data_IF_262432456469
#
_entry.id   IF_262432456469
#
_cell.length_a   1.000
_cell.length_b   1.000
_cell.length_c   1.000
_cell.angle_alpha   90.00
_cell.angle_beta   90.00
_cell.angle_gamma   90.00
#
_symmetry.space_group_name_H-M   'P 1'
#
loop_
_entity.id
_entity.type
_entity.pdbx_description
1 polymer ?
#
# COMPACT_ATOMS: atom_id res chain seq x y z
N UNK A 1 5.67 -9.57 -9.72
CA UNK A 1 4.79 -9.26 -10.59
C UNK A 1 5.85 -9.36 -11.70
N UNK A 2 5.55 -10.49 -12.60
CA UNK A 2 6.77 -10.58 -13.88
C UNK A 2 7.03 -8.75 -14.44
N UNK A 3 8.20 -8.59 -15.09
CA UNK A 3 8.26 -7.19 -16.11
C UNK A 3 7.78 -7.28 -17.09
N UNK A 4 7.11 -7.74 -18.03
CA UNK A 4 6.06 -7.08 -18.49
C UNK A 4 4.57 -6.82 -18.47
N UNK A 5 4.32 -7.62 -17.31
CA UNK A 5 2.89 -6.32 -16.87
C UNK A 5 3.78 -5.70 -15.91
N UNK A 6 4.74 -4.88 -16.18
CA UNK A 6 5.15 -3.44 -15.20
C UNK A 6 4.12 -2.75 -15.41
N UNK A 7 3.76 -1.42 -14.79
CA UNK A 7 2.89 -0.66 -14.87
C UNK A 7 3.24 1.07 -14.56
N UNK A 8 4.37 0.71 -14.45
CA UNK A 8 5.38 2.16 -13.81
C UNK A 8 4.88 3.61 -14.94
N UNK A 9 5.03 3.13 -16.04
CA UNK A 9 4.31 4.58 -16.74
C UNK A 9 3.11 5.01 -16.67
N UNK A 10 1.92 4.19 -15.78
CA UNK A 10 0.48 4.62 -15.36
C UNK A 10 0.97 5.38 -14.38
N UNK A 11 1.91 5.33 -13.41
CA UNK A 11 1.87 5.91 -12.04
C UNK A 11 2.00 7.09 -12.24
N UNK A 12 0.91 7.87 -11.69
CA UNK A 12 0.76 9.36 -11.00
C UNK A 12 1.55 9.75 -10.57
N UNK A 13 2.23 11.20 -10.39
CA UNK A 13 2.97 11.70 -9.59
C UNK A 13 2.05 12.92 -9.16
N UNK A 14 1.59 12.79 -7.64
CA UNK A 14 0.83 12.94 -6.78
C UNK A 14 1.42 14.71 -6.47
N UNK A 15 1.11 15.34 -6.41
CA UNK A 15 1.62 16.65 -4.96
C UNK A 15 0.62 16.80 -4.00
N UNK A 16 0.94 16.32 -2.99
CA UNK A 16 0.37 16.53 -1.65
C UNK A 16 0.96 17.63 -0.43
N UNK A 17 0.05 18.44 0.15
CA UNK A 17 0.59 18.78 1.32
C UNK A 17 0.80 17.99 2.05
N UNK A 18 0.10 16.77 2.30
CA UNK A 18 0.34 15.88 3.87
C UNK A 18 1.30 15.70 3.53
N UNK A 19 2.63 15.38 3.98
CA UNK A 19 3.76 13.99 3.66
C UNK A 19 3.33 12.75 4.08
N UNK A 20 3.81 11.74 3.48
CA UNK A 20 3.73 10.44 4.21
C UNK A 20 4.89 10.01 4.20
N UNK A 21 4.89 9.34 5.39
CA UNK A 21 6.06 8.53 6.24
C UNK A 21 5.52 7.34 6.15
N UNK A 22 6.37 6.37 5.64
CA UNK A 22 6.00 4.64 5.37
C UNK A 22 6.74 4.20 5.89
N UNK A 23 6.44 3.58 7.39
CA UNK A 23 7.18 2.78 8.38
C UNK A 23 7.54 1.31 8.06
N UNK A 24 7.76 0.99 6.89
CA UNK A 24 7.97 -0.51 6.00
C UNK A 24 8.84 -1.47 7.04
N UNK A 25 7.79 -2.61 7.32
CA UNK A 25 9.13 -3.72 7.93
C UNK A 25 9.62 -4.62 6.79
N UNK A 26 10.45 -4.40 6.88
CA UNK A 26 11.58 -4.97 6.07
C UNK A 26 11.47 -6.51 4.95
N UNK A 27 10.62 -7.51 5.95
CA UNK A 27 9.81 -8.57 5.25
C UNK A 27 9.19 -8.11 4.12
N UNK A 28 8.76 -7.04 4.01
CA UNK A 28 7.05 -6.33 2.77
C UNK A 28 8.13 -5.80 1.88
N UNK A 29 9.50 -5.57 1.92
CA UNK A 29 10.75 -5.34 1.10
C UNK A 29 10.57 -6.16 -0.59
N UNK A 30 10.61 -7.21 -0.17
CA UNK A 30 10.92 -8.39 -0.62
C UNK A 30 9.36 -8.76 -1.62
N UNK A 31 8.19 -8.39 -0.58
CA UNK A 31 6.86 -8.90 -1.72
C UNK A 31 6.15 -7.90 -3.11
N UNK A 32 6.40 -8.73 -3.96
CA UNK A 32 6.41 -8.13 -5.39
C UNK A 32 4.41 -7.96 -5.19
N UNK A 33 4.09 -7.90 -4.33
CA UNK A 33 2.63 -7.22 -4.26
C UNK A 33 2.57 -6.14 -2.77
N UNK A 34 3.74 -5.70 -2.50
CA UNK A 34 4.08 -4.40 -1.33
C UNK A 34 2.87 -3.40 -1.61
N UNK A 35 1.64 -2.84 -0.78
CA UNK A 35 0.62 -1.79 -1.76
C UNK A 35 1.16 -0.59 -0.95
N UNK A 36 1.81 -0.74 -0.17
CA UNK A 36 2.42 0.52 0.57
C UNK A 36 3.57 1.50 -0.49
N UNK A 37 4.84 0.93 -0.23
CA UNK A 37 5.43 0.87 -1.62
C UNK A 37 5.21 1.49 -2.76
N UNK A 38 4.17 1.02 -3.08
CA UNK A 38 3.14 1.47 -4.28
C UNK A 38 2.30 2.38 -4.40
N UNK A 39 2.22 2.76 -3.35
CA UNK A 39 1.43 4.16 -2.81
C UNK A 39 2.68 5.45 -2.68
N UNK A 40 3.39 4.87 -1.90
CA UNK A 40 4.81 5.78 -1.70
C UNK A 40 5.44 6.25 -3.36
N UNK A 41 5.01 4.90 -4.43
CA UNK A 41 6.02 5.68 -5.56
C UNK A 41 5.08 6.63 -6.78
N UNK A 42 3.48 6.83 -6.03
CA UNK A 42 2.83 7.82 -6.46
C UNK A 42 2.84 9.13 -5.90
N UNK A 43 3.51 9.30 -4.88
CA UNK A 43 3.58 10.29 -3.81
C UNK A 43 4.80 11.35 -3.90
N UNK A 44 4.64 12.58 -4.31
CA UNK A 44 6.14 13.19 -4.72
C UNK A 44 6.29 13.52 -3.10
N UNK A 45 5.99 13.94 -2.33
CA UNK A 45 5.65 14.29 -0.95
C UNK A 45 5.43 12.87 0.05
N UNK A 46 6.83 12.25 -0.37
CA UNK A 46 6.66 10.90 0.35
C UNK A 46 7.90 10.39 0.75
N UNK A 47 8.54 9.56 1.73
CA UNK A 47 9.78 8.76 1.95
C UNK A 47 9.26 7.21 2.88
N UNK A 48 10.07 6.50 2.94
CA UNK A 48 9.99 5.01 3.36
C UNK A 48 11.32 4.95 4.33
N UNK A 49 10.59 4.65 5.34
CA UNK A 49 11.59 4.08 6.51
C UNK A 49 11.53 2.48 6.67
N UNK A 50 12.81 1.80 6.73
CA UNK A 50 12.90 0.45 6.36
C UNK A 50 13.13 0.01 7.99
N UNK A 51 12.38 -0.88 8.87
CA UNK A 51 12.61 -1.95 10.19
C UNK A 51 12.50 -3.14 9.88
N UNK A 52 13.14 -3.61 11.23
CA UNK A 52 12.57 -4.98 11.36
C UNK A 52 13.97 -5.71 11.10
N UNK A 53 15.26 -5.07 11.51
CA UNK A 53 16.54 -5.94 11.62
C UNK A 53 16.98 -5.29 13.03
N UNK A 54 18.06 -6.99 13.26
CA UNK A 54 18.57 -6.84 14.84
C UNK A 54 19.44 -5.43 14.85
N UNK A 55 19.56 -4.89 14.15
CA UNK A 55 20.49 -2.97 14.09
C UNK A 55 19.90 -2.31 13.87
N UNK A 56 18.52 -2.12 14.12
CA UNK A 56 18.02 -1.00 13.64
C UNK A 56 17.40 0.17 14.92
N UNK A 57 18.16 -0.16 15.54
CA UNK A 57 17.73 0.74 16.88
C UNK A 57 18.98 2.38 16.53
N UNK A 58 19.87 1.88 15.66
CA UNK A 58 20.42 3.10 15.28
C UNK A 58 20.00 4.12 14.31
N UNK A 59 19.11 3.90 13.79
CA UNK A 59 18.60 5.09 12.70
C UNK A 59 17.13 6.26 13.67
N UNK A 60 17.39 6.82 14.24
CA UNK A 60 16.43 7.58 14.61
C UNK A 60 15.65 8.00 13.60
N UNK A 61 14.27 7.80 13.56
CA UNK A 61 13.23 8.90 12.91
C UNK A 61 13.45 10.47 13.26
N UNK A 62 14.05 11.47 12.63
CA UNK A 62 13.57 12.58 12.44
C UNK A 62 12.11 12.86 12.42
N UNK A 63 11.51 12.90 13.29
CA UNK A 63 9.73 13.76 13.17
C UNK A 63 10.10 14.89 13.18
N UNK A 64 9.89 15.58 11.49
CA UNK A 64 9.67 17.45 11.46
C UNK A 64 8.65 17.77 12.25
N UNK A 65 9.31 18.66 13.09
CA UNK A 65 9.12 19.14 14.22
C UNK A 65 8.02 20.35 13.81
N UNK A 66 8.11 21.52 13.02
CA UNK A 66 6.74 21.89 12.39
C UNK A 66 5.55 21.01 11.50
N UNK A 67 4.95 20.25 11.77
CA UNK A 67 4.31 19.23 11.16
C UNK A 67 3.76 18.48 12.08
N UNK A 68 2.33 18.70 12.26
CA UNK A 68 1.35 17.61 12.96
C UNK A 68 1.54 16.18 12.35
N UNK A 69 1.72 15.23 13.68
CA UNK A 69 1.69 13.85 13.34
C UNK A 69 0.79 12.86 13.49
N UNK A 70 0.65 12.65 12.74
CA UNK A 70 -0.43 11.73 12.48
C UNK A 70 -0.41 10.10 12.06
N UNK A 71 -0.56 9.09 13.32
CA UNK A 71 -0.02 7.74 13.13
C UNK A 71 -1.51 7.24 12.83
N UNK A 72 -1.62 6.49 11.82
CA UNK A 72 -2.60 5.60 10.95
C UNK A 72 -2.41 4.19 11.12
N UNK A 73 -3.45 3.91 12.21
CA UNK A 73 -3.63 2.35 12.65
C UNK A 73 -4.90 2.53 13.74
N UNK A 74 -5.65 1.36 13.17
CA UNK A 74 -7.04 1.30 14.37
C UNK A 74 -6.00 1.31 15.62
N UNK A 75 -6.63 1.63 16.60
CA UNK A 75 -6.35 1.74 18.13
C UNK A 75 -7.37 1.85 19.12
N UNK A 76 -7.55 1.16 20.09
CA UNK A 76 -8.46 1.78 21.13
C UNK A 76 -8.58 3.11 21.30
N UNK A 77 -7.46 3.81 21.39
CA UNK A 77 -7.70 5.75 21.71
C UNK A 77 -7.46 6.13 20.21
N UNK A 78 -7.78 6.06 19.03
CA UNK A 78 -7.39 6.69 17.64
C UNK A 78 -8.66 7.50 17.49
N UNK A 79 -8.04 8.54 16.87
CA UNK A 79 -8.87 9.53 16.96
C UNK A 79 -9.96 9.20 15.70
N UNK A 80 -11.16 9.29 14.83
CA UNK A 80 -11.19 9.31 13.62
C UNK A 80 -10.81 10.38 12.89
N UNK A 81 -10.14 10.23 11.61
CA UNK A 81 -9.55 10.93 11.03
C UNK A 81 -9.80 12.39 10.33
N UNK A 82 -11.97 12.14 10.11
CA UNK A 82 -12.38 12.77 9.23
C UNK A 82 -13.04 13.60 10.80
N UNK A 83 -12.43 13.38 12.15
CA UNK A 83 -13.36 14.48 13.30
C UNK A 83 -12.22 15.22 13.51
N UNK A 84 -11.48 15.50 13.05
CA UNK A 84 -9.87 16.26 13.46
C UNK A 84 -10.14 17.54 12.85
N UNK A 85 -9.49 18.30 13.80
CA UNK A 85 -9.64 19.90 14.08
C UNK A 85 -8.70 20.30 13.03
N UNK A 86 -9.01 21.14 12.15
CA UNK A 86 -8.26 22.18 11.39
C UNK A 86 -6.83 22.34 12.46
N UNK A 87 -5.63 22.07 11.52
CA UNK A 87 -4.58 22.68 12.37
C UNK A 87 -3.65 23.32 11.25
N UNK A 88 -3.21 24.47 11.74
CA UNK A 88 -2.52 25.49 11.42
C UNK A 88 -1.04 25.24 10.87
N UNK A 89 -0.16 23.59 11.32
CA UNK A 89 0.57 22.86 10.84
C UNK A 89 0.17 21.95 9.57
N UNK A 90 1.37 21.82 8.77
CA UNK A 90 1.07 20.50 7.33
C UNK A 90 1.28 19.37 8.19
N UNK A 91 0.63 18.81 7.51
CA UNK A 91 -0.09 17.07 8.02
C UNK A 91 1.67 16.58 7.58
N UNK A 92 1.97 15.48 8.57
CA UNK A 92 2.88 14.41 8.54
C UNK A 92 2.01 12.68 8.34
N UNK A 93 1.75 12.20 7.79
CA UNK A 93 0.47 10.70 7.58
C UNK A 93 1.95 9.84 7.90
N UNK A 94 1.76 9.51 8.86
CA UNK A 94 2.94 8.30 9.31
C UNK A 94 2.34 6.47 9.03
N UNK A 95 2.43 5.82 8.79
CA UNK A 95 1.81 4.45 7.99
C UNK A 95 2.83 3.17 8.51
N UNK A 96 1.95 2.72 9.47
CA UNK A 96 2.90 1.80 9.05
C UNK A 96 2.70 -0.04 7.99
N UNK A 97 3.79 0.10 7.98
CA UNK A 97 3.68 -1.05 6.56
C UNK A 97 4.09 -2.68 7.38
N UNK A 98 3.44 -3.50 7.66
CA UNK A 98 3.59 -4.88 7.72
C UNK A 98 2.27 -5.61 8.27
N UNK A 99 2.80 -7.20 8.90
CA UNK A 99 1.47 -7.81 9.19
C UNK A 99 1.09 -6.67 10.40
N UNK A 100 0.00 -7.48 10.97
CA UNK A 100 -1.16 -6.64 11.77
C UNK A 100 -0.10 -6.57 13.12
N UNK A 101 0.42 -7.66 13.35
CA UNK A 101 1.00 -7.85 14.76
C UNK A 101 2.35 -7.17 14.57
N UNK A 102 3.39 -6.63 13.64
CA UNK A 102 4.35 -5.89 13.47
C UNK A 102 3.95 -4.52 13.22
N UNK A 103 3.15 -4.36 12.46
CA UNK A 103 2.15 -2.93 12.83
C UNK A 103 1.85 -2.33 13.94
N UNK A 104 1.25 -2.94 14.61
CA UNK A 104 0.84 -2.74 16.37
C UNK A 104 2.17 -2.53 16.95
N UNK A 105 2.91 -3.11 16.70
CA UNK A 105 4.20 -2.94 17.39
C UNK A 105 4.91 -1.79 17.23
N UNK A 106 4.84 -1.36 16.26
CA UNK A 106 5.93 0.16 15.19
C UNK A 106 5.95 1.00 16.42
N UNK A 107 4.73 1.92 16.42
CA UNK A 107 4.62 2.95 17.22
C UNK A 107 5.68 3.01 18.47
N UNK A 108 5.73 1.94 19.19
CA UNK A 108 6.38 1.60 20.40
C UNK A 108 7.65 2.29 20.05
N UNK A 109 8.33 1.30 18.85
CA UNK A 109 9.47 0.60 18.96
C UNK A 109 10.52 1.77 17.92
N UNK A 110 10.02 2.25 16.92
CA UNK A 110 9.90 3.83 16.13
C UNK A 110 10.10 5.19 17.30
N UNK A 111 11.87 5.41 17.68
CA UNK A 111 11.58 6.72 18.65
C UNK A 111 11.59 7.78 17.69
N UNK A 112 10.66 7.94 18.26
CA UNK A 112 9.91 10.18 18.28
C UNK A 112 8.27 9.53 17.61
N UNK A 113 8.07 8.53 17.80
CA UNK A 113 6.41 8.06 17.38
C UNK A 113 5.25 8.10 18.43
N UNK A 114 6.15 8.35 19.91
CA UNK A 114 5.00 8.35 20.78
C UNK A 114 4.17 10.16 20.75
N UNK A 115 5.00 10.62 20.17
CA UNK A 115 4.26 12.35 20.13
C UNK A 115 3.27 12.13 19.61
N UNK A 116 2.68 11.45 18.52
CA UNK A 116 2.13 11.26 17.42
C UNK A 116 0.41 10.73 17.49
N UNK A 117 -0.42 11.44 17.37
CA UNK A 117 -1.90 11.48 17.38
C UNK A 117 -2.16 10.58 16.57
N UNK A 118 -2.56 9.00 17.15
CA UNK A 118 -3.26 7.95 16.66
C UNK A 118 -4.82 8.29 15.84
N UNK A 119 -4.70 7.99 14.37
CA UNK A 119 -5.89 8.32 13.56
C UNK A 119 -6.17 6.94 13.29
N UNK A 120 -7.67 6.40 13.09
CA UNK A 120 -8.21 5.53 12.61
C UNK A 120 -9.25 6.02 11.48
N UNK A 121 -9.47 5.64 10.10
CA UNK A 121 -10.20 5.75 8.85
C UNK A 121 -11.69 5.34 9.49
N UNK A 122 -12.66 6.33 9.24
CA UNK A 122 -13.98 6.24 9.46
C UNK A 122 -14.72 4.44 8.66
N UNK A 123 -15.32 4.12 9.06
CA UNK A 123 -15.77 2.63 8.70
C UNK A 123 -16.50 3.27 7.20
N UNK A 124 -16.11 1.94 6.11
CA UNK A 124 -15.95 2.21 5.21
C UNK A 124 -16.79 1.43 4.05
N UNK A 125 -16.26 1.33 2.59
CA UNK A 125 -16.79 -0.31 2.06
C UNK A 125 -15.34 -0.82 2.27
N UNK A 126 -15.54 -2.35 2.22
CA UNK A 126 -14.59 -3.68 2.57
C UNK A 126 -13.17 -3.64 1.31
N UNK A 127 -12.16 -4.21 1.90
CA UNK A 127 -11.18 -3.60 0.69
C UNK A 127 -11.38 -4.67 -0.46
N UNK A 128 -10.73 -4.08 -1.71
CA UNK A 128 -10.67 -4.69 -2.86
C UNK A 128 -9.64 -5.89 -2.79
N UNK A 129 -8.55 -5.87 -2.18
CA UNK A 129 -7.77 -6.43 -1.91
C UNK A 129 -7.57 -7.80 -1.74
N UNK A 130 -8.04 -8.61 -2.75
CA UNK A 130 -8.06 -10.32 -2.88
C UNK A 130 -6.66 -10.72 -3.29
N UNK A 131 -5.41 -10.15 -3.61
CA UNK A 131 -4.52 -11.26 -3.66
C UNK A 131 -3.55 -11.53 -2.57
N UNK A 132 -4.06 -11.56 -1.43
CA UNK A 132 -3.74 -11.89 -0.21
C UNK A 132 -4.63 -12.95 0.69
N UNK A 133 -4.86 -14.24 1.19
CA UNK A 133 -5.46 -14.47 1.56
C UNK A 133 -5.98 -14.77 3.16
N UNK A 134 -4.96 -13.87 4.04
CA UNK A 134 -5.24 -13.66 4.83
C UNK A 134 -5.63 -12.27 4.99
N UNK A 135 -6.38 -11.88 4.83
CA UNK A 135 -7.44 -10.93 5.05
C UNK A 135 -8.37 -11.05 5.91
N UNK A 136 -8.64 -10.50 7.25
CA UNK A 136 -9.76 -10.69 7.86
C UNK A 136 -10.68 -9.89 7.77
N UNK A 137 -11.68 -10.15 7.25
CA UNK A 137 -12.98 -8.97 7.22
C UNK A 137 -12.59 -7.68 8.12
N UNK A 138 -12.74 -6.41 7.01
CA UNK A 138 -12.92 -5.45 7.31
C UNK A 138 -10.84 -4.52 7.49
N UNK A 139 -10.34 -5.41 7.01
CA UNK A 139 -8.59 -4.91 6.81
C UNK A 139 -8.25 -4.60 5.74
N UNK A 140 -7.81 -3.34 5.46
CA UNK A 140 -7.45 -2.45 4.37
C UNK A 140 -5.89 -2.78 4.09
N UNK A 141 -5.94 -2.84 2.67
CA UNK A 141 -4.51 -2.98 2.23
C UNK A 141 -3.14 -1.87 2.57
N UNK A 142 -2.54 -1.45 2.99
CA UNK A 142 -1.75 -0.65 3.12
C UNK A 142 -2.29 0.94 2.44
N UNK A 143 -1.72 0.70 0.72
CA UNK A 143 -2.60 1.33 -0.18
C UNK A 143 -3.87 2.19 -0.23
N UNK A 144 -4.73 1.05 0.78
CA UNK A 144 -6.06 1.51 0.43
C UNK A 144 -6.37 2.58 1.76
N UNK A 145 -5.45 2.31 2.76
CA UNK A 145 -5.80 2.93 3.95
C UNK A 145 -4.92 4.19 3.61
N UNK A 146 -3.91 4.07 2.84
CA UNK A 146 -3.32 5.69 2.37
C UNK A 146 -4.14 6.25 1.41
N UNK A 147 -5.15 6.14 0.19
CA UNK A 147 -5.41 6.45 -0.22
C UNK A 147 -6.45 7.16 0.63
N UNK A 148 -7.44 6.49 1.27
CA UNK A 148 -9.15 7.02 2.07
C UNK A 148 -8.75 8.27 2.89
N UNK A 149 -7.07 8.02 3.35
CA UNK A 149 -6.66 8.84 4.42
C UNK A 149 -6.50 10.12 3.90
N UNK A 150 -5.81 10.55 2.65
CA UNK A 150 -5.23 11.22 1.55
C UNK A 150 -6.41 11.90 0.99
N UNK A 151 -7.18 10.76 1.20
CA UNK A 151 -9.28 11.60 0.07
C UNK A 151 -9.73 12.44 1.27
N UNK A 152 -9.28 12.07 2.68
CA UNK A 152 -10.25 13.32 3.97
C UNK A 152 -9.28 14.14 3.66
N UNK A 153 -8.01 14.33 3.75
CA UNK A 153 -6.93 15.34 4.07
C UNK A 153 -5.95 15.95 2.83
N UNK A 154 -6.58 15.56 1.28
CA UNK A 154 -6.06 16.49 0.63
C UNK A 154 -7.07 16.28 -0.52
N UNK A 155 -8.22 15.63 -0.70
CA UNK A 155 -9.59 15.50 -1.38
C UNK A 155 -9.29 13.71 -2.09
N UNK A 156 -11.04 13.92 -3.13
CA UNK A 156 -10.61 12.32 -3.37
C UNK A 156 -10.95 12.55 -4.78
N UNK A 157 -9.84 13.33 -5.56
CA UNK A 157 -8.61 13.01 -6.90
C UNK A 157 -7.69 12.41 -6.69
N UNK A 158 -7.09 13.01 -5.41
CA UNK A 158 -5.61 12.17 -4.89
C UNK A 158 -6.10 11.01 -4.48
N UNK A 159 -7.51 10.53 -3.87
CA UNK A 159 -7.59 9.01 -3.44
C UNK A 159 -7.94 8.56 -4.68
N UNK A 160 -9.17 9.01 -5.71
CA UNK A 160 -9.02 8.25 -7.03
C UNK A 160 -7.90 7.89 -8.18
N UNK A 161 -7.03 8.40 -7.45
CA UNK A 161 -5.64 8.15 -8.55
C UNK A 161 -5.03 7.45 -7.75
N UNK A 162 -4.95 7.25 -6.29
CA UNK A 162 -3.95 5.82 -5.76
C UNK A 162 -5.45 4.58 -5.72
N UNK A 163 -6.54 5.12 -6.05
CA UNK A 163 -6.64 3.87 -6.09
C UNK A 163 -7.14 3.02 -7.77
N UNK A 164 -7.07 3.61 -8.98
CA UNK A 164 -6.70 3.19 -9.93
C UNK A 164 -5.67 2.99 -10.32
N UNK A 165 -4.59 2.88 -9.32
CA UNK A 165 -3.25 2.73 -9.42
C UNK A 165 -3.68 0.98 -8.73
N UNK A 166 -3.94 1.17 -8.00
CA UNK A 166 -3.88 -0.11 -7.33
C UNK A 166 -4.81 -1.26 -7.74
N UNK A 167 -5.91 -0.81 -8.50
CA UNK A 167 -6.94 -1.58 -9.28
C UNK A 167 -6.22 -2.17 -11.34
N UNK A 168 -5.20 -1.38 -11.08
CA UNK A 168 -4.42 -2.13 -12.66
C UNK A 168 -3.44 -2.63 -11.95
N UNK A 169 -2.57 -2.97 -10.57
CA UNK A 169 -1.86 -3.93 -9.98
C UNK A 169 -2.81 -5.26 -9.83
N UNK A 170 -3.69 -4.97 -8.69
CA UNK A 170 -5.01 -6.05 -8.86
C UNK A 170 -4.97 -6.91 -9.93
N UNK A 171 -5.85 -6.09 -11.48
CA UNK A 171 -6.00 -6.93 -12.54
C UNK A 171 -4.98 -7.28 -13.44
N UNK A 172 -3.90 -6.67 -13.27
CA UNK A 172 -2.98 -7.64 -14.32
C UNK A 172 -2.27 -8.93 -13.36
N UNK A 173 -3.02 -8.59 -11.93
CA UNK A 173 -2.77 -9.71 -10.98
C UNK A 173 -2.83 -11.28 -11.21
N UNK A 174 -4.22 -10.28 -11.27
CA UNK A 174 -5.21 -11.77 -11.07
C UNK A 174 -5.07 -12.56 -12.60
N UNK A 175 -4.88 -11.59 -13.63
CA UNK A 175 -5.51 -12.13 -14.73
C UNK A 175 -3.98 -12.83 -15.24
N UNK A 176 -2.78 -12.76 -14.83
CA UNK A 176 -1.57 -13.40 -15.00
C UNK A 176 -1.68 -15.09 -14.54
N UNK A 177 -2.77 -14.70 -13.47
CA UNK A 177 -3.13 -16.03 -12.72
C UNK A 177 -4.25 -17.26 -13.53
N UNK A 178 -5.15 -16.55 -14.52
CA UNK A 178 -6.22 -16.82 -14.71
C UNK A 178 -7.33 -16.49 -14.21
N UNK A 179 -7.53 -15.87 -13.25
CA UNK A 179 -8.49 -15.35 -12.17
C UNK A 179 -9.66 -14.11 -12.34
N UNK A 180 -8.98 -13.94 -14.14
CA UNK A 180 -9.57 -11.96 -14.44
C UNK A 180 -9.39 -11.75 -15.94
N UNK A 181 -10.58 -11.74 -16.83
CA UNK A 181 -10.40 -11.47 -18.21
C UNK A 181 -9.88 -10.14 -18.59
N UNK A 182 -9.09 -10.17 -19.48
CA UNK A 182 -8.35 -9.03 -20.21
C UNK A 182 -9.31 -8.29 -20.36
N UNK A 183 -10.42 -8.00 -21.13
CA UNK A 183 -11.05 -6.94 -20.74
C UNK A 183 -11.41 -6.07 -19.47
N UNK A 184 -11.27 -6.82 -18.34
CA UNK A 184 -12.10 -6.62 -16.99
C UNK A 184 -10.77 -6.16 -16.30
N UNK A 185 -9.56 -5.93 -17.03
CA UNK A 185 -8.06 -5.10 -16.01
C UNK A 185 -8.22 -3.94 -16.76
N UNK A 186 -8.34 -2.89 -15.63
CA UNK A 186 -8.03 -1.80 -15.66
C UNK A 186 -6.61 -1.30 -15.98
N UNK A 187 -6.35 -0.10 -17.40
CA UNK A 187 -5.09 0.42 -17.32
C UNK A 187 -4.34 -0.82 -18.83
N UNK A 188 -5.41 -1.81 -18.93
CA UNK A 188 -4.83 -3.06 -20.11
C UNK A 188 -3.83 -3.81 -19.37
N UNK A 189 -3.31 -5.01 -20.53
CA UNK A 189 -2.40 -5.98 -20.43
C UNK A 189 -1.67 -5.27 -21.80
N UNK A 190 -0.51 -5.04 -21.02
CA UNK A 190 0.61 -4.71 -22.35
C UNK A 190 1.13 -5.91 -23.07
N UNK A 191 1.33 -4.96 -24.59
CA UNK A 191 1.66 -6.37 -25.80
C UNK A 191 2.77 -7.70 -25.26
N UNK A 192 3.78 -6.80 -24.46
CA UNK A 192 4.68 -8.27 -24.30
C UNK A 192 4.41 -9.46 -22.92
N UNK A 193 3.12 -8.76 -22.43
CA UNK A 193 2.78 -9.75 -21.44
C UNK A 193 2.09 -11.03 -21.87
N UNK A 194 1.39 -10.87 -23.39
CA UNK A 194 0.89 -12.10 -23.64
C UNK A 194 1.73 -13.37 -24.09
N UNK A 195 2.48 -13.40 -23.66
CA UNK A 195 3.46 -14.77 -23.19
C UNK A 195 2.71 -15.48 -22.19
N UNK A 196 2.47 -14.23 -21.27
CA UNK A 196 1.68 -14.91 -20.00
C UNK A 196 0.42 -15.39 -19.45
N UNK A 197 -0.54 -14.77 -20.77
CA UNK A 197 -1.66 -14.86 -21.08
C UNK A 197 -1.87 -17.00 -20.42
N UNK A 198 -2.59 -16.79 -19.42
CA UNK A 198 -3.21 -18.58 -19.35
C UNK A 198 -4.13 -19.33 -19.92
N UNK A 199 -4.76 -18.31 -20.92
CA UNK A 199 -5.41 -18.49 -22.25
C UNK A 199 -4.55 -19.12 -23.20
N UNK A 200 -3.51 -18.58 -23.79
CA UNK A 200 -2.84 -18.97 -24.70
C UNK A 200 -2.36 -20.34 -25.33
N UNK A 201 -2.57 -21.60 -24.38
CA UNK A 201 -2.27 -22.51 -24.53
C UNK A 201 -0.77 -23.04 -24.15
N UNK A 202 -0.02 -21.89 -23.94
CA UNK A 202 1.67 -22.38 -24.10
C UNK A 202 1.61 -22.65 -22.21
N UNK A 203 0.79 -22.19 -21.50
CA UNK A 203 1.19 -22.60 -19.82
C UNK A 203 0.52 -23.96 -20.12
N UNK A 204 -0.74 -24.48 -20.69
CA UNK A 204 -1.00 -25.78 -20.14
C UNK A 204 0.21 -27.04 -20.53
N UNK A 205 1.34 -27.16 -21.49
CA UNK A 205 1.81 -27.46 -21.37
C UNK A 205 3.10 -27.64 -20.10
N UNK A 206 2.97 -26.69 -19.77
CA UNK A 206 4.39 -26.49 -18.75
C UNK A 206 3.58 -27.22 -17.05
N UNK A 207 2.04 -27.29 -17.20
CA UNK A 207 1.87 -27.80 -15.89
C UNK A 207 1.17 -29.66 -16.02
N UNK A 208 1.81 -30.14 -17.55
CA UNK A 208 1.69 -31.37 -17.14
C UNK A 208 2.72 -31.85 -16.01
N UNK A 209 1.96 -33.08 -15.21
CA UNK A 209 2.97 -33.74 -13.86
C UNK A 209 3.63 -34.50 -14.78
N UNK A 210 5.14 -34.41 -14.36
CA UNK A 210 6.41 -35.29 -14.40
C UNK A 210 5.95 -36.74 -14.04
N UNK A 211 5.40 -37.86 -14.85
CA UNK A 211 5.56 -39.15 -14.71
C UNK A 211 6.69 -39.45 -13.99
N UNK A 212 6.10 -39.67 -12.30
CA UNK A 212 7.44 -40.67 -12.03
C UNK A 212 7.86 -41.95 -12.09
N UNK A 213 9.36 -41.78 -13.22
CA UNK A 213 10.28 -43.19 -13.23
C UNK A 213 10.72 -43.55 -11.70
#
# INVERSE_FOLDING_TARGET
>A
MHHSLCFCALLPKLDTQTRLVLIMHRRELRKSTNTGRLAALCLSNSEVHLRGDRDDAATPFCAPTERRLLWLFPHAGAVPLHELEASPLPTCLIVPDGNWRQAARMRARVPGMQKSLCVTLPQGAPSRYTLRTEAHAGHLSTLEAIARALGILEGADIQAALERVFNVMIGRTLWSRGLCDRDRVVGGIPLLAQRHDPDSGVQRLACLPRNPR
#
